data_IF_030120944264
#
_entry.id   IF_030120944264
#
_cell.length_a   1.000
_cell.length_b   1.000
_cell.length_c   1.000
_cell.angle_alpha   90.00
_cell.angle_beta   90.00
_cell.angle_gamma   90.00
#
_symmetry.space_group_name_H-M   'P 1'
#
loop_
_entity.id
_entity.type
_entity.pdbx_description
1 polymer ?
#
# COMPACT_ATOMS: atom_id res chain seq x y z
N UNK A 1 -14.25 -12.91 1.97
CA UNK A 1 -13.47 -14.39 2.67
C UNK A 1 -12.00 -13.93 2.45
N UNK A 2 -11.99 -13.11 2.31
CA UNK A 2 -10.01 -12.43 2.16
C UNK A 2 -9.86 -11.82 3.74
N UNK A 3 -10.81 -11.23 4.12
CA UNK A 3 -10.93 -10.65 5.59
C UNK A 3 -9.67 -11.51 6.56
N UNK A 4 -9.49 -12.82 6.48
CA UNK A 4 -9.29 -13.40 7.61
C UNK A 4 -7.67 -13.89 7.05
N UNK A 5 -6.57 -14.03 8.09
CA UNK A 5 -5.49 -14.37 7.74
C UNK A 5 -5.19 -15.53 7.00
N UNK A 6 -4.95 -15.89 6.08
CA UNK A 6 -4.70 -16.80 4.88
C UNK A 6 -3.34 -17.32 4.85
N UNK A 7 -3.12 -18.05 4.48
CA UNK A 7 -1.52 -18.96 4.12
C UNK A 7 -1.41 -18.41 2.97
N UNK A 8 -0.18 -18.60 2.08
CA UNK A 8 0.05 -18.71 0.73
C UNK A 8 -0.49 -19.76 0.20
N UNK A 9 -0.29 -21.25 1.10
CA UNK A 9 -1.14 -22.43 0.31
C UNK A 9 -2.91 -22.41 0.41
N UNK A 10 -3.27 -21.40 1.33
CA UNK A 10 -4.77 -21.68 1.48
C UNK A 10 -5.27 -20.44 0.31
N UNK A 11 -4.45 -19.44 0.03
CA UNK A 11 -4.41 -18.78 -1.15
C UNK A 11 -4.58 -18.95 -2.62
N UNK A 12 -3.67 -20.20 -2.72
CA UNK A 12 -3.42 -20.76 -4.05
C UNK A 12 -4.59 -21.32 -4.59
N UNK A 13 -5.56 -22.56 -3.17
CA UNK A 13 -6.08 -22.92 -3.86
C UNK A 13 -7.66 -22.42 -4.64
N UNK A 14 -7.78 -21.05 -4.19
CA UNK A 14 -8.50 -20.39 -5.20
C UNK A 14 -8.24 -19.43 -5.98
N UNK A 15 -6.95 -18.64 -5.74
CA UNK A 15 -6.27 -18.03 -7.07
C UNK A 15 -6.01 -18.25 -8.30
N UNK A 16 -5.65 -19.50 -8.62
CA UNK A 16 -5.76 -19.97 -9.62
C UNK A 16 -6.63 -20.85 -10.09
N UNK A 17 -8.08 -20.86 -9.17
CA UNK A 17 -9.19 -21.97 -9.64
C UNK A 17 -9.53 -20.58 -11.07
N UNK A 18 -9.64 -21.16 -12.39
CA UNK A 18 -9.95 -20.76 -13.14
C UNK A 18 -11.99 -20.50 -13.21
N UNK A 19 -12.58 -20.90 -12.08
CA UNK A 19 -14.30 -20.73 -11.96
C UNK A 19 -13.81 -19.59 -11.36
N UNK A 20 -13.15 -19.40 -10.25
CA UNK A 20 -13.24 -18.50 -9.19
C UNK A 20 -13.33 -17.04 -10.14
N UNK A 21 -13.00 -16.69 -11.00
CA UNK A 21 -12.68 -15.72 -11.94
C UNK A 21 -13.62 -15.73 -12.91
N UNK A 22 -14.62 -16.33 -13.19
CA UNK A 22 -15.63 -16.29 -14.32
C UNK A 22 -16.90 -16.26 -13.97
N UNK A 23 -17.88 -15.22 -14.01
CA UNK A 23 -18.78 -14.83 -14.38
C UNK A 23 -19.37 -14.08 -13.30
N UNK A 24 -20.23 -13.12 -13.17
CA UNK A 24 -20.91 -12.47 -14.08
C UNK A 24 -20.82 -11.14 -13.98
N UNK A 25 -20.97 -10.51 -14.67
CA UNK A 25 -20.87 -9.21 -14.76
C UNK A 25 -19.54 -7.85 -13.80
N UNK A 26 -18.61 -7.12 -14.34
CA UNK A 26 -18.34 -5.91 -13.97
C UNK A 26 -19.45 -4.87 -13.27
N UNK A 27 -19.23 -4.19 -12.69
CA UNK A 27 -18.65 -4.02 -11.21
C UNK A 27 -19.16 -4.96 -10.43
N UNK A 28 -18.86 -6.65 -10.19
CA UNK A 28 -19.08 -7.13 -9.21
C UNK A 28 -17.78 -8.53 -9.37
N UNK A 29 -16.80 -8.14 -9.17
CA UNK A 29 -15.33 -8.74 -9.16
C UNK A 29 -14.89 -8.53 -7.80
N UNK A 30 -15.03 -7.99 -6.73
CA UNK A 30 -14.35 -7.66 -5.83
C UNK A 30 -14.92 -8.55 -4.53
N UNK A 31 -14.29 -8.87 -3.72
CA UNK A 31 -14.06 -9.44 -2.55
C UNK A 31 -14.11 -8.65 -1.25
N UNK A 32 -15.11 -7.73 -0.97
CA UNK A 32 -15.45 -6.42 -0.73
C UNK A 32 -14.00 -5.96 0.69
N UNK A 33 -13.67 -4.65 0.21
CA UNK A 33 -12.39 -4.61 1.06
C UNK A 33 -12.60 -3.48 2.44
N UNK A 34 -12.92 -3.97 3.44
CA UNK A 34 -13.14 -3.07 4.86
C UNK A 34 -11.56 -2.55 5.01
N UNK A 35 -11.24 -1.42 5.36
CA UNK A 35 -10.00 -0.66 5.71
C UNK A 35 -10.36 0.55 6.95
N UNK A 36 -9.88 0.01 8.20
CA UNK A 36 -10.00 0.96 9.14
C UNK A 36 -9.60 0.53 10.77
N UNK A 37 -9.10 0.99 11.18
CA UNK A 37 -8.08 1.55 12.71
C UNK A 37 -9.11 0.12 14.02
N UNK A 38 -10.14 -0.29 13.54
CA UNK A 38 -10.74 -1.03 14.88
C UNK A 38 -10.41 -2.91 14.01
N UNK A 39 -10.20 -2.68 12.91
CA UNK A 39 -9.88 -3.86 12.33
C UNK A 39 -8.91 -4.45 11.99
N UNK A 40 -8.39 -5.43 11.19
CA UNK A 40 -7.26 -5.74 10.98
C UNK A 40 -6.43 -4.75 10.11
N UNK A 41 -4.87 -4.94 10.24
CA UNK A 41 -4.13 -4.07 9.41
C UNK A 41 -3.68 -4.50 8.04
N UNK A 42 -4.07 -3.62 6.96
CA UNK A 42 -4.02 -4.18 5.58
C UNK A 42 -2.66 -4.00 4.85
N UNK A 43 -2.68 -4.14 4.06
CA UNK A 43 -1.41 -3.92 3.65
C UNK A 43 -1.18 -3.62 1.64
N UNK A 44 -0.86 -2.72 1.04
CA UNK A 44 -0.60 -2.38 -0.38
C UNK A 44 0.24 -2.84 -1.12
N UNK A 45 0.46 -3.04 -2.02
CA UNK A 45 1.61 -3.63 -3.51
C UNK A 45 1.13 -2.59 -4.16
N UNK A 46 2.13 -1.63 -4.91
CA UNK A 46 2.44 -0.93 -5.79
C UNK A 46 3.09 -1.60 -6.86
N UNK A 47 2.42 -1.64 -8.07
CA UNK A 47 2.72 -2.11 -9.19
C UNK A 47 2.41 -1.18 -10.15
N UNK A 48 3.33 -1.52 -11.71
CA UNK A 48 2.91 -0.60 -12.73
C UNK A 48 4.06 -0.86 -13.69
N UNK A 49 3.98 -0.67 -15.16
CA UNK A 49 4.60 -0.52 -16.27
C UNK A 49 5.46 0.44 -16.63
N UNK A 50 6.84 0.95 -16.77
CA UNK A 50 7.17 2.07 -17.07
C UNK A 50 7.58 2.55 -18.45
N UNK A 51 7.73 3.01 -19.38
CA UNK A 51 7.99 3.47 -20.32
C UNK A 51 9.81 2.37 -20.60
N UNK A 52 10.08 2.23 -20.12
CA UNK A 52 11.97 1.87 -19.88
C UNK A 52 11.75 -0.02 -19.95
N UNK A 53 10.53 -0.49 -19.25
CA UNK A 53 10.62 -1.83 -18.25
C UNK A 53 9.11 -2.01 -18.31
N UNK A 54 8.38 -3.14 -18.10
CA UNK A 54 7.28 -3.84 -18.33
C UNK A 54 6.19 -4.30 -19.24
N UNK A 55 5.54 -5.36 -19.53
CA UNK A 55 4.22 -5.40 -20.64
C UNK A 55 3.21 -5.65 -19.10
N UNK A 56 2.04 -5.96 -20.11
CA UNK A 56 0.80 -6.24 -19.47
C UNK A 56 1.19 -7.79 -18.78
N UNK A 57 1.05 -8.77 -19.21
CA UNK A 57 1.73 -9.98 -18.76
C UNK A 57 1.86 -10.06 -17.64
N UNK A 58 3.62 -9.26 -17.29
CA UNK A 58 4.34 -9.33 -16.48
C UNK A 58 3.66 -7.95 -15.70
N UNK A 59 2.93 -7.59 -15.48
CA UNK A 59 1.75 -6.40 -14.06
C UNK A 59 0.87 -7.65 -14.11
N UNK A 60 0.32 -8.62 -14.74
CA UNK A 60 -0.65 -9.14 -14.24
C UNK A 60 0.02 -10.68 -13.66
N UNK A 61 1.24 -10.45 -13.71
CA UNK A 61 1.69 -11.87 -13.16
C UNK A 61 2.91 -11.28 -11.71
N UNK A 62 2.62 -10.46 -11.51
CA UNK A 62 3.21 -9.33 -10.20
C UNK A 62 1.79 -9.30 -9.40
N UNK A 63 0.44 -8.82 -10.15
CA UNK A 63 -0.45 -8.78 -9.51
C UNK A 63 -0.82 -10.34 -8.49
N UNK A 64 -1.04 -11.17 -9.45
CA UNK A 64 -0.90 -12.50 -8.87
C UNK A 64 -0.12 -12.81 -7.94
N UNK A 65 1.13 -12.88 -7.94
CA UNK A 65 2.17 -12.59 -7.06
C UNK A 65 1.60 -11.69 -5.91
N UNK A 66 1.14 -10.44 -5.67
CA UNK A 66 0.64 -9.68 -4.73
C UNK A 66 -0.23 -10.26 -4.28
N UNK A 67 -1.19 -10.44 -5.30
CA UNK A 67 -2.50 -11.15 -3.98
C UNK A 67 -1.78 -12.55 -3.27
N UNK A 68 -1.46 -13.20 -3.87
CA UNK A 68 -0.86 -14.71 -3.25
C UNK A 68 -0.10 -14.67 -1.86
N UNK A 69 0.56 -13.30 -2.04
CA UNK A 69 1.61 -13.02 -1.00
C UNK A 69 1.40 -12.21 0.29
N UNK A 70 0.05 -11.97 -0.20
CA UNK A 70 -1.52 -11.09 1.03
C UNK A 70 -1.66 -9.96 0.88
N UNK A 71 -1.05 -9.21 -0.80
CA UNK A 71 -1.54 -7.59 -0.81
C UNK A 71 -3.51 -7.74 -0.61
N UNK A 72 -3.74 -6.88 0.22
CA UNK A 72 -5.18 -6.93 1.00
C UNK A 72 -5.56 -5.47 -0.51
N UNK A 73 -5.26 -4.57 -1.43
CA UNK A 73 -5.22 -3.73 -2.16
C UNK A 73 -4.14 -3.95 -2.98
N UNK A 74 -4.22 -3.27 -3.97
CA UNK A 74 -2.76 -3.07 -5.06
C UNK A 74 -3.28 -1.75 -6.00
N UNK A 75 -2.29 -1.25 -6.56
CA UNK A 75 -1.86 0.37 -6.79
C UNK A 75 -1.35 0.37 -8.37
N UNK A 76 -2.10 0.20 -9.32
CA UNK A 76 -1.42 0.44 -10.55
C UNK A 76 -0.95 2.35 -10.96
N UNK A 77 0.42 2.11 -11.04
CA UNK A 77 1.19 3.53 -10.77
C UNK A 77 2.11 2.92 -12.39
N UNK A 78 0.97 2.69 -13.20
CA UNK A 78 1.78 2.09 -14.51
C UNK A 78 2.16 3.72 -15.66
N UNK A 79 2.69 4.13 -16.25
CA UNK A 79 3.59 5.21 -16.78
C UNK A 79 4.03 5.74 -17.83
N UNK A 80 3.60 4.05 -18.82
CA UNK A 80 3.86 4.07 -20.12
C UNK A 80 3.25 2.81 -20.61
N UNK A 81 3.58 2.72 -22.00
CA UNK A 81 2.58 1.44 -22.48
C UNK A 81 1.29 1.90 -23.14
N UNK A 82 0.69 0.86 -23.19
CA UNK A 82 -0.69 1.38 -23.20
C UNK A 82 -1.47 0.89 -22.18
N UNK A 83 -1.58 2.09 -21.29
CA UNK A 83 -1.54 2.15 -19.69
C UNK A 83 -3.95 1.74 -20.02
N UNK A 84 -4.06 2.27 -20.67
CA UNK A 84 -5.93 2.05 -20.31
C UNK A 84 -6.16 0.61 -20.49
N UNK A 85 -5.27 -0.44 -21.35
CA UNK A 85 -5.84 -1.38 -21.83
C UNK A 85 -5.15 -2.48 -20.63
N UNK A 86 -3.99 -1.94 -20.02
CA UNK A 86 -3.49 -2.27 -18.84
C UNK A 86 -4.20 -2.69 -17.79
N UNK A 87 -4.86 -1.25 -17.46
CA UNK A 87 -5.35 -1.47 -16.27
C UNK A 87 -7.03 -2.06 -16.50
N UNK A 88 -7.08 -1.88 -17.37
CA UNK A 88 -8.28 -2.48 -17.61
C UNK A 88 -8.06 -4.32 -17.63
N UNK A 89 -7.06 -4.62 -18.07
CA UNK A 89 -6.70 -5.80 -17.77
C UNK A 89 -6.41 -6.38 -16.12
N UNK A 90 -5.77 -5.32 -14.96
CA UNK A 90 -5.73 -5.67 -13.78
C UNK A 90 -6.83 -5.17 -13.20
N UNK A 91 -7.91 -4.83 -13.36
CA UNK A 91 -9.13 -4.51 -13.05
C UNK A 91 -10.00 -6.03 -12.90
N UNK A 92 -9.91 -5.99 -14.45
CA UNK A 92 -10.64 -7.66 -14.36
C UNK A 92 -9.94 -9.20 -14.34
N UNK A 93 -8.27 -8.67 -13.81
CA UNK A 93 -8.00 -9.98 -13.18
C UNK A 93 -7.86 -10.15 -11.67
N UNK A 94 -8.30 -8.82 -10.58
CA UNK A 94 -7.79 -8.06 -9.44
C UNK A 94 -9.21 -8.21 -8.93
N UNK A 95 -9.01 -9.55 -7.62
CA UNK A 95 -10.59 -9.56 -6.59
C UNK A 95 -10.11 -8.67 -5.43
N UNK A 96 -9.34 -7.90 -5.28
CA UNK A 96 -9.43 -6.97 -4.62
C UNK A 96 -9.14 -5.76 -4.91
N UNK A 97 -9.36 -4.73 -4.68
CA UNK A 97 -9.46 -3.14 -4.44
C UNK A 97 -8.18 -2.58 -5.55
N UNK A 98 -8.52 -1.87 -6.42
CA UNK A 98 -7.36 -1.42 -7.24
C UNK A 98 -7.61 -0.04 -7.46
N UNK A 99 -6.03 0.48 -6.41
CA UNK A 99 -6.05 1.88 -6.28
C UNK A 99 -5.72 2.64 -7.78
N UNK A 100 -5.27 4.23 -8.19
CA UNK A 100 -4.49 4.46 -8.80
C UNK A 100 -4.49 5.94 -8.54
N UNK A 101 -3.33 6.48 -8.86
CA UNK A 101 -3.12 8.22 -9.21
C UNK A 101 -3.14 8.90 -10.12
N UNK A 102 -4.52 9.16 -10.38
CA UNK A 102 -4.87 9.48 -11.99
C UNK A 102 -3.80 10.76 -12.76
N UNK A 103 -3.35 11.61 -11.96
CA UNK A 103 -2.47 12.59 -12.73
C UNK A 103 -1.37 11.73 -13.27
N UNK A 104 -0.69 11.09 -13.27
CA UNK A 104 0.19 10.36 -13.94
C UNK A 104 -0.03 9.73 -15.11
N UNK A 105 -1.18 9.48 -15.37
CA UNK A 105 -1.65 9.39 -16.98
C UNK A 105 -2.20 10.47 -17.99
N UNK A 106 -2.73 11.15 -17.07
CA UNK A 106 -2.70 12.67 -17.74
C UNK A 106 -2.03 13.33 -18.62
N UNK A 107 -0.66 13.00 -18.13
CA UNK A 107 0.94 13.24 -18.61
C UNK A 107 1.74 12.49 -19.43
N UNK A 108 1.10 11.10 -19.95
CA UNK A 108 1.66 10.69 -20.75
C UNK A 108 1.17 11.58 -22.40
N UNK A 109 2.53 11.33 -23.14
CA UNK A 109 2.63 12.35 -24.35
C UNK A 109 2.34 13.89 -24.17
N UNK A 110 2.13 14.59 -23.01
CA UNK A 110 1.62 15.62 -22.92
C UNK A 110 2.96 16.38 -21.66
N UNK A 111 3.04 17.95 -21.62
CA UNK A 111 3.42 18.36 -20.44
C UNK A 111 2.37 18.42 -19.32
N UNK A 112 2.81 18.55 -18.19
CA UNK A 112 1.87 18.79 -16.92
C UNK A 112 1.46 20.35 -17.12
N UNK A 113 2.25 20.99 -17.83
CA UNK A 113 1.85 22.47 -17.50
C UNK A 113 0.96 23.07 -18.90
N UNK A 114 0.61 21.76 -19.62
CA UNK A 114 -1.09 22.02 -20.88
C UNK A 114 -1.83 21.56 -20.44
N UNK A 115 -2.25 20.73 -18.66
CA UNK A 115 -3.29 20.23 -18.25
C UNK A 115 -3.77 21.16 -17.92
N UNK A 116 -5.37 21.08 -18.44
CA UNK A 116 -6.60 21.95 -17.84
C UNK A 116 -7.60 20.83 -16.81
N UNK A 117 -8.58 21.83 -16.50
CA UNK A 117 -9.32 21.65 -15.33
C UNK A 117 -10.32 20.42 -16.03
N UNK A 118 -10.79 20.45 -17.29
CA UNK A 118 -11.42 19.85 -18.40
C UNK A 118 -10.36 18.47 -18.81
N UNK A 119 -9.22 18.48 -18.44
CA UNK A 119 -8.62 17.08 -19.14
C UNK A 119 -8.37 16.33 -17.58
N UNK A 120 -8.43 16.99 -16.70
CA UNK A 120 -8.29 16.43 -14.99
C UNK A 120 -9.88 15.35 -14.71
N UNK A 121 -10.77 16.10 -14.61
CA UNK A 121 -12.33 15.78 -14.58
C UNK A 121 -12.56 14.50 -15.45
N UNK A 122 -12.53 14.75 -16.76
CA UNK A 122 -12.09 14.11 -17.91
C UNK A 122 -11.47 12.16 -17.67
N UNK A 123 -10.45 12.67 -17.14
CA UNK A 123 -9.40 11.42 -16.34
C UNK A 123 -9.84 10.62 -15.69
N UNK A 124 -10.27 11.50 -14.61
CA UNK A 124 -10.68 11.06 -13.26
C UNK A 124 -12.21 9.88 -13.64
N UNK A 125 -13.36 10.61 -14.15
CA UNK A 125 -14.50 10.03 -14.62
C UNK A 125 -13.66 8.78 -15.90
N UNK A 126 -12.73 8.77 -16.48
CA UNK A 126 -12.57 7.88 -17.56
C UNK A 126 -12.23 6.44 -16.29
N UNK A 127 -11.67 6.84 -15.17
CA UNK A 127 -10.46 5.68 -14.76
C UNK A 127 -12.31 5.20 -13.60
N UNK A 128 -12.94 5.93 -13.45
CA UNK A 128 -13.92 5.51 -12.64
C UNK A 128 -15.23 4.85 -13.43
N UNK A 129 -15.40 4.89 -14.61
CA UNK A 129 -15.67 4.04 -15.53
C UNK A 129 -15.03 2.46 -15.84
N UNK A 130 -13.89 2.50 -15.56
CA UNK A 130 -13.19 1.16 -15.48
C UNK A 130 -13.56 0.31 -14.33
N UNK A 131 -13.74 1.00 -13.38
CA UNK A 131 -13.73 0.75 -12.33
C UNK A 131 -12.45 0.55 -11.35
N UNK A 132 -11.89 1.41 -10.77
CA UNK A 132 -11.18 1.49 -10.34
C UNK A 132 -11.54 1.49 -8.38
N UNK A 133 -11.17 1.66 -7.63
CA UNK A 133 -11.79 1.63 -6.16
C UNK A 133 -11.22 2.78 -5.58
N UNK A 134 -10.22 3.46 -5.72
CA UNK A 134 -9.96 4.69 -5.02
C UNK A 134 -9.05 5.21 -5.71
N UNK A 135 -9.03 6.82 -5.69
CA UNK A 135 -8.10 7.54 -5.88
C UNK A 135 -7.06 8.23 -4.92
N UNK A 136 -5.82 8.04 -5.79
CA UNK A 136 -4.54 8.71 -4.89
C UNK A 136 -4.82 10.58 -5.45
N UNK A 137 -5.39 11.37 -4.46
CA UNK A 137 -5.79 12.51 -5.54
C UNK A 137 -4.76 13.88 -4.21
N UNK A 138 -3.96 14.73 -4.86
CA UNK A 138 -2.74 15.44 -3.94
C UNK A 138 -3.64 17.02 -3.77
N UNK A 139 -4.50 16.56 -3.37
CA UNK A 139 -5.78 17.93 -3.21
C UNK A 139 -5.16 18.94 -2.25
N UNK A 140 -4.45 18.94 -1.20
CA UNK A 140 -4.12 18.78 -0.01
C UNK A 140 -3.14 20.24 0.02
N UNK A 141 -1.61 20.01 -1.09
CA UNK A 141 -0.68 20.55 -1.31
C UNK A 141 -1.24 22.16 -1.94
N UNK A 142 -1.16 23.50 -1.19
CA UNK A 142 -2.02 24.55 -1.12
C UNK A 142 -0.35 25.79 -1.44
N UNK A 143 -0.80 26.48 -2.69
CA UNK A 143 0.22 27.22 -3.71
C UNK A 143 0.86 28.12 -2.16
N UNK A 144 0.02 28.71 -1.09
CA UNK A 144 0.37 29.30 0.04
C UNK A 144 1.42 28.73 0.64
N UNK A 145 1.51 26.88 0.46
CA UNK A 145 2.47 26.22 1.81
C UNK A 145 4.12 26.02 0.97
N UNK A 146 4.22 25.93 -0.42
CA UNK A 146 4.73 25.73 -0.88
C UNK A 146 6.41 26.31 -0.62
N UNK A 147 6.38 27.48 -0.01
CA UNK A 147 7.74 28.15 0.55
C UNK A 147 8.19 27.38 1.52
N UNK A 148 7.46 26.52 2.35
CA UNK A 148 7.97 25.61 3.27
C UNK A 148 8.60 24.29 2.99
N UNK A 149 8.42 24.11 1.91
CA UNK A 149 9.54 22.89 1.07
C UNK A 149 10.80 23.13 1.01
N UNK A 150 11.05 24.56 0.80
CA UNK A 150 12.65 25.08 0.33
C UNK A 150 13.50 25.01 1.25
N UNK A 151 13.44 24.93 2.65
CA UNK A 151 14.61 24.26 3.28
C UNK A 151 14.96 23.00 3.75
N UNK A 152 13.73 21.97 2.61
CA UNK A 152 14.51 20.33 3.01
C UNK A 152 15.43 19.99 2.61
N UNK A 153 15.99 18.71 2.87
CA UNK A 153 17.32 18.19 2.55
C UNK A 153 16.71 17.19 0.75
N UNK A 154 15.59 17.01 0.87
CA UNK A 154 15.39 16.24 -0.35
C UNK A 154 14.34 16.68 -1.05
N UNK A 155 13.64 17.85 -0.67
CA UNK A 155 12.08 18.50 -1.47
C UNK A 155 11.03 17.68 -1.17
N UNK A 156 10.48 17.74 -2.48
CA UNK A 156 9.23 16.76 -2.84
C UNK A 156 9.77 15.68 -3.45
N UNK A 157 9.35 14.33 -2.38
CA UNK A 157 9.54 13.51 -3.19
C UNK A 157 8.50 12.49 -3.97
N UNK A 158 6.97 12.91 -3.86
CA UNK A 158 6.43 12.52 -4.17
C UNK A 158 6.34 12.93 -5.70
N UNK A 159 5.99 12.23 -6.22
CA UNK A 159 5.89 12.24 -7.77
C UNK A 159 4.45 12.97 -8.25
N UNK A 160 3.71 12.60 -7.69
CA UNK A 160 2.04 13.58 -7.98
C UNK A 160 2.22 15.14 -7.29
N UNK A 161 2.65 15.28 -6.03
CA UNK A 161 3.10 16.14 -5.44
C UNK A 161 3.48 17.26 -6.13
N UNK A 162 4.67 16.84 -6.49
CA UNK A 162 5.90 17.41 -7.39
C UNK A 162 5.32 17.92 -8.54
N UNK A 163 4.54 16.95 -9.26
CA UNK A 163 4.19 17.53 -10.50
C UNK A 163 2.62 18.52 -10.46
N UNK A 164 2.00 18.53 -9.83
CA UNK A 164 1.17 19.57 -9.20
C UNK A 164 1.75 20.89 -8.93
N UNK A 165 2.95 21.15 -8.28
CA UNK A 165 3.54 22.12 -7.75
C UNK A 165 4.35 22.54 -8.81
N UNK A 166 4.41 22.16 -9.62
CA UNK A 166 5.38 22.43 -10.73
C UNK A 166 3.92 23.41 -11.70
N UNK A 167 2.83 22.69 -11.79
CA UNK A 167 1.89 23.38 -12.28
C UNK A 167 1.42 24.53 -11.90
N UNK A 168 0.96 24.60 -10.59
CA UNK A 168 0.89 25.72 -9.71
C UNK A 168 1.71 26.98 -9.68
N UNK A 169 3.54 26.26 -9.79
CA UNK A 169 3.97 27.66 -9.63
C UNK A 169 4.07 28.19 -11.29
N UNK A 170 4.09 27.34 -12.38
CA UNK A 170 4.00 28.17 -13.36
C UNK A 170 2.92 28.80 -13.87
N UNK A 171 1.75 28.69 -13.56
CA UNK A 171 0.05 29.23 -13.94
C UNK A 171 0.40 30.47 -12.65
N UNK A 172 0.65 30.17 -12.00
CA UNK A 172 0.68 31.36 -10.96
C UNK A 172 -0.82 30.80 -9.60
N UNK A 173 -1.70 29.66 -10.14
CA UNK A 173 -2.61 29.31 -9.30
C UNK A 173 -2.95 28.57 -8.43
N UNK A 174 -3.65 27.98 -7.61
CA UNK A 174 -4.10 27.08 -6.47
C UNK A 174 -4.00 25.79 -7.28
N UNK A 175 -3.84 24.55 -6.39
CA UNK A 175 -3.69 23.56 -6.79
C UNK A 175 -5.50 23.23 -7.82
N UNK A 176 -4.94 22.66 -8.49
CA UNK A 176 -6.45 22.14 -9.56
C UNK A 176 -7.33 21.18 -8.65
N UNK A 177 -6.94 20.43 -8.71
CA UNK A 177 -7.35 19.37 -7.75
C UNK A 177 -7.93 19.76 -6.46
N UNK A 178 -8.06 21.01 -5.63
CA UNK A 178 -8.21 21.61 -4.39
C UNK A 178 -9.63 22.77 -4.96
N UNK A 179 -9.07 23.41 -5.84
CA UNK A 179 -9.93 24.08 -6.72
C UNK A 179 -11.48 23.36 -7.11
N UNK A 180 -11.40 22.27 -7.79
CA UNK A 180 -12.28 20.95 -8.24
C UNK A 180 -12.72 19.93 -7.14
N UNK A 181 -12.31 20.08 -5.82
CA UNK A 181 -12.51 19.09 -5.30
C UNK A 181 -13.91 18.53 -4.63
N UNK A 182 -15.11 18.90 -5.02
CA UNK A 182 -16.20 19.25 -4.81
C UNK A 182 -16.70 18.52 -6.25
N UNK A 183 -16.59 19.38 -7.36
CA UNK A 183 -16.97 18.21 -8.58
C UNK A 183 -16.08 16.54 -8.74
N UNK A 184 -15.17 16.79 -8.30
CA UNK A 184 -14.26 15.30 -8.42
C UNK A 184 -15.03 14.70 -7.28
N UNK A 185 -15.47 14.93 -6.15
CA UNK A 185 -16.49 14.63 -5.19
C UNK A 185 -17.70 13.77 -5.81
N UNK A 186 -18.37 14.77 -6.34
CA UNK A 186 -19.80 14.33 -7.79
C UNK A 186 -19.57 13.49 -8.64
N UNK A 187 -17.98 13.22 -9.04
CA UNK A 187 -17.53 12.34 -9.67
C UNK A 187 -17.57 10.90 -8.79
N UNK A 188 -16.60 11.00 -8.41
CA UNK A 188 -16.70 10.03 -7.38
C UNK A 188 -17.32 9.39 -6.66
N UNK A 189 -18.40 10.28 -6.16
CA UNK A 189 -19.96 10.17 -5.11
C UNK A 189 -20.88 9.04 -6.42
N UNK A 190 -20.70 9.14 -7.73
CA UNK A 190 -21.40 7.92 -8.93
C UNK A 190 -20.82 6.67 -8.76
N UNK A 191 -19.68 6.77 -8.61
CA UNK A 191 -19.03 5.57 -9.24
C UNK A 191 -18.52 4.45 -7.62
N UNK A 192 -18.91 5.18 -6.51
CA UNK A 192 -18.70 4.43 -5.00
C UNK A 192 -17.15 4.71 -5.04
N UNK A 193 -16.42 5.50 -5.44
CA UNK A 193 -14.80 5.80 -5.30
C UNK A 193 -14.49 6.08 -4.26
N UNK A 194 -13.25 5.66 -3.67
CA UNK A 194 -12.86 5.95 -2.51
C UNK A 194 -11.33 7.38 -2.31
N UNK A 195 -11.64 8.10 -1.56
CA UNK A 195 -10.80 9.07 -1.84
C UNK A 195 -9.61 8.39 -0.76
N UNK A 196 -8.36 8.84 -1.68
CA UNK A 196 -6.59 8.31 -0.72
C UNK A 196 -6.49 9.90 -0.88
N UNK A 197 -6.41 10.66 -0.13
CA UNK A 197 -5.88 12.03 0.32
C UNK A 197 -4.49 11.83 0.16
N UNK A 198 -3.80 11.94 -1.05
CA UNK A 198 -2.12 12.19 -1.16
C UNK A 198 -1.47 13.18 -0.55
N UNK A 199 -0.81 12.24 0.26
CA UNK A 199 0.51 12.80 1.03
C UNK A 199 1.78 13.51 0.16
N UNK A 200 1.45 14.81 -0.94
CA UNK A 200 1.86 15.26 -1.55
C UNK A 200 3.47 15.94 -1.47
N UNK A 201 3.85 16.49 -0.11
CA UNK A 201 4.35 16.88 1.01
C UNK A 201 5.17 16.06 2.00
N UNK A 202 5.30 14.62 1.75
CA UNK A 202 5.52 13.68 2.94
C UNK A 202 7.06 13.77 2.67
N UNK A 203 7.94 13.28 3.73
CA UNK A 203 9.42 13.39 4.32
C UNK A 203 9.84 12.22 2.86
N UNK A 204 11.31 12.79 2.38
CA UNK A 204 11.68 11.57 1.70
C UNK A 204 13.32 11.37 2.35
N UNK A 205 13.53 12.01 3.59
CA UNK A 205 14.74 11.73 3.94
C UNK A 205 14.00 11.61 5.57
N UNK A 206 14.80 11.33 6.88
CA UNK A 206 14.52 11.35 7.93
C UNK A 206 14.48 13.21 8.75
N UNK A 207 15.80 13.88 7.84
CA UNK A 207 15.85 14.97 8.50
C UNK A 207 14.61 16.01 8.05
N UNK A 208 13.79 15.73 7.09
CA UNK A 208 12.50 16.23 6.76
C UNK A 208 11.45 15.99 7.11
N UNK A 209 11.23 14.54 7.97
CA UNK A 209 10.60 14.38 8.83
C UNK A 209 9.58 15.37 10.06
N UNK A 210 8.58 15.10 10.10
CA UNK A 210 7.54 16.09 11.02
C UNK A 210 7.67 17.23 10.45
N UNK A 211 7.72 17.71 9.58
CA UNK A 211 8.44 19.40 9.29
C UNK A 211 6.79 20.05 9.19
N UNK A 212 7.41 20.97 9.15
CA UNK A 212 6.13 22.06 8.97
C UNK A 212 5.24 22.05 7.48
N UNK A 213 6.10 21.53 6.61
CA UNK A 213 5.39 21.43 5.14
C UNK A 213 4.68 20.09 5.37
N UNK A 214 5.58 19.06 5.72
CA UNK A 214 4.06 17.89 6.31
C UNK A 214 3.18 18.12 6.71
N UNK A 215 3.16 18.72 8.09
CA UNK A 215 2.01 18.93 9.07
C UNK A 215 1.29 20.31 8.22
N UNK A 216 1.34 20.74 7.64
CA UNK A 216 0.66 21.74 6.71
C UNK A 216 -0.41 21.13 5.91
N UNK A 217 0.40 20.24 4.87
CA UNK A 217 -0.44 19.39 4.52
C UNK A 217 -1.43 18.66 4.79
N UNK A 218 -1.53 17.91 6.14
CA UNK A 218 -2.05 17.17 6.92
C UNK A 218 -3.51 17.79 7.70
N UNK A 219 -3.43 18.99 7.88
CA UNK A 219 -4.46 20.02 8.48
C UNK A 219 -5.41 20.55 7.15
N UNK A 220 -5.14 20.47 6.07
CA UNK A 220 -5.55 20.43 4.64
C UNK A 220 -6.21 19.45 4.12
N UNK A 221 -5.76 18.00 4.24
CA UNK A 221 -6.04 16.53 4.09
C UNK A 221 -7.22 16.43 5.52
N UNK A 222 -7.24 16.90 6.60
CA UNK A 222 -8.47 17.09 7.65
C UNK A 222 -9.33 18.03 7.50
N UNK A 223 -9.39 19.07 6.66
CA UNK A 223 -10.62 19.49 6.04
C UNK A 223 -11.00 18.98 4.60
N UNK A 224 -10.24 18.00 4.21
CA UNK A 224 -11.11 17.61 2.79
C UNK A 224 -11.52 16.18 3.22
N UNK A 225 -11.39 15.76 4.28
CA UNK A 225 -11.27 14.37 5.08
C UNK A 225 -13.42 15.30 5.41
N UNK A 226 -13.46 16.21 5.82
CA UNK A 226 -15.16 16.71 6.33
C UNK A 226 -15.66 16.86 5.27
N UNK A 227 -14.94 17.82 3.75
CA UNK A 227 -15.88 17.83 2.64
C UNK A 227 -16.07 16.37 1.74
N UNK A 228 -14.84 15.43 1.90
CA UNK A 228 -15.45 14.49 1.57
C UNK A 228 -16.85 13.61 2.01
N UNK A 229 -16.40 13.45 3.39
CA UNK A 229 -17.66 13.01 4.39
C UNK A 229 -19.40 13.78 3.91
N UNK A 230 -18.99 14.96 3.86
CA UNK A 230 -20.24 15.65 3.70
C UNK A 230 -20.97 15.71 1.97
N UNK A 231 -19.78 15.33 0.92
CA UNK A 231 -20.65 14.92 -0.02
C UNK A 231 -20.86 13.53 -0.30
N UNK A 232 -20.94 12.52 1.01
CA UNK A 232 -20.88 11.12 0.76
C UNK A 232 -19.68 10.03 -0.18
N UNK A 233 -18.64 10.61 -0.08
CA UNK A 233 -17.44 10.56 -0.72
C UNK A 233 -16.66 9.32 0.79
N UNK A 234 -16.57 8.41 0.29
CA UNK A 234 -15.42 7.30 1.47
C UNK A 234 -13.90 8.23 1.22
N UNK A 235 -13.44 8.09 2.43
CA UNK A 235 -11.94 8.77 2.79
C UNK A 235 -11.42 8.17 3.26
N UNK A 236 -9.57 7.87 3.36
CA UNK A 236 -8.91 7.81 3.71
C UNK A 236 -7.29 8.75 3.42
N UNK A 237 -7.06 8.72 4.32
CA UNK A 237 -5.66 9.79 4.65
C UNK A 237 -3.93 9.09 4.30
N UNK A 238 -3.55 9.79 3.22
CA UNK A 238 -2.12 9.35 3.10
C UNK A 238 -0.73 9.86 4.04
N UNK A 239 -0.06 8.85 4.49
CA UNK A 239 0.86 9.75 5.34
C UNK A 239 2.16 9.01 5.18
N UNK A 240 3.07 9.36 5.57
CA UNK A 240 4.82 9.82 5.74
C UNK A 240 5.78 8.77 4.88
N UNK A 241 6.34 8.80 4.44
CA UNK A 241 7.40 7.64 3.94
C UNK A 241 8.39 7.39 4.60
N UNK A 242 9.53 8.79 4.96
CA UNK A 242 10.78 8.34 5.67
C UNK A 242 10.59 9.16 7.22
N UNK A 243 10.91 8.55 8.15
CA UNK A 243 10.25 9.12 9.77
C UNK A 243 11.34 8.07 10.53
N UNK A 244 11.76 8.78 11.62
CA UNK A 244 12.55 7.87 12.15
C UNK A 244 11.97 7.52 13.35
N UNK A 245 11.76 6.05 13.83
CA UNK A 245 11.19 5.53 15.42
C UNK A 245 10.29 6.07 15.90
N UNK A 246 10.93 7.23 16.68
CA UNK A 246 10.91 7.88 17.90
C UNK A 246 9.59 9.01 17.57
N UNK A 247 9.22 8.87 16.23
CA UNK A 247 8.25 10.30 15.60
C UNK A 247 7.01 9.44 15.20
N UNK A 248 6.64 8.09 14.78
CA UNK A 248 5.95 6.96 14.27
C UNK A 248 4.34 7.59 15.03
N UNK A 249 4.49 6.90 15.96
CA UNK A 249 3.41 7.11 17.07
C UNK A 249 2.96 8.55 16.94
N UNK A 250 3.43 9.62 17.57
CA UNK A 250 3.31 10.90 16.82
C UNK A 250 2.37 11.50 16.01
N UNK A 251 2.83 11.13 14.86
CA UNK A 251 2.40 10.91 13.30
C UNK A 251 1.05 10.45 13.43
N UNK A 252 1.22 9.06 14.01
CA UNK A 252 -0.33 8.36 13.96
C UNK A 252 -1.42 9.03 15.16
N UNK A 253 -0.83 9.21 15.87
CA UNK A 253 -1.99 10.41 17.11
C UNK A 253 -1.95 11.77 16.44
N UNK A 254 -1.43 12.42 15.38
CA UNK A 254 -1.95 13.25 15.18
C UNK A 254 -2.44 13.60 13.74
N UNK A 255 -2.62 12.73 13.08
CA UNK A 255 -3.30 12.07 11.95
C UNK A 255 -4.88 11.89 12.45
N UNK A 256 -4.93 10.70 13.48
CA UNK A 256 -6.19 10.58 14.01
C UNK A 256 -7.11 12.03 14.54
N UNK A 257 -6.55 12.75 15.23
CA UNK A 257 -6.97 14.24 15.80
C UNK A 257 -7.69 15.25 14.49
N UNK A 258 -6.55 15.13 13.74
CA UNK A 258 -6.55 16.56 12.50
C UNK A 258 -8.03 16.21 11.12
N UNK A 259 -7.45 14.66 11.07
CA UNK A 259 -8.64 14.10 10.55
C UNK A 259 -9.40 13.32 10.72
N UNK A 260 -9.63 13.27 12.06
CA UNK A 260 -11.00 13.07 12.48
C UNK A 260 -11.31 11.24 12.50
N UNK A 261 -10.21 10.53 12.65
CA UNK A 261 -9.95 9.27 12.80
C UNK A 261 -10.56 8.57 11.47
N UNK A 262 -9.91 8.81 10.37
CA UNK A 262 -10.40 8.57 9.13
C UNK A 262 -8.84 7.35 8.78
N UNK A 263 -9.06 6.57 8.30
CA UNK A 263 -8.10 5.57 8.01
C UNK A 263 -7.29 6.17 7.68
N UNK A 264 -6.25 5.51 7.91
CA UNK A 264 -4.34 6.19 7.66
C UNK A 264 -3.63 5.14 6.58
N UNK A 265 -3.16 5.45 5.82
CA UNK A 265 -2.62 4.61 4.43
C UNK A 265 -0.90 5.08 4.60
N UNK A 266 0.08 4.37 5.01
CA UNK A 266 1.47 5.40 5.01
C UNK A 266 2.26 4.53 4.34
N UNK A 267 3.21 4.87 3.40
CA UNK A 267 3.97 4.47 3.12
C UNK A 267 5.48 3.96 3.69
N UNK A 268 5.49 3.16 4.19
CA UNK A 268 6.47 2.24 5.49
C UNK A 268 5.86 2.75 6.79
N UNK A 269 6.82 3.95 7.59
CA UNK A 269 7.66 4.17 6.81
C UNK A 269 8.85 3.88 7.61
N UNK A 270 9.32 4.35 6.39
CA UNK A 270 11.05 4.03 6.61
C UNK A 270 12.22 4.49 7.75
N UNK A 271 13.22 3.83 8.59
CA UNK A 271 13.12 4.46 10.03
C UNK A 271 14.77 4.60 9.90
N UNK A 272 15.26 4.48 8.34
CA UNK A 272 16.76 5.19 7.88
C UNK A 272 16.83 5.01 6.75
N UNK A 273 18.00 5.90 6.49
CA UNK A 273 18.07 6.13 4.69
C UNK A 273 19.55 5.27 4.26
N UNK A 274 19.86 5.11 5.44
CA UNK A 274 21.32 4.34 4.95
C UNK A 274 21.38 2.74 4.11
N UNK A 275 20.45 2.15 4.09
CA UNK A 275 20.26 0.58 3.50
C UNK A 275 19.42 0.52 2.51
N UNK A 276 19.59 1.64 1.01
CA UNK A 276 19.15 0.95 -0.41
C UNK A 276 19.34 -0.70 -0.67
N UNK A 277 18.30 -0.75 -1.24
CA UNK A 277 18.01 -2.76 -1.56
C UNK A 277 17.77 -3.36 -0.43
N UNK A 278 17.58 -2.44 1.12
CA UNK A 278 17.05 -3.58 2.14
C UNK A 278 15.68 -2.89 2.60
N UNK A 279 14.98 -1.64 2.18
CA UNK A 279 14.14 -0.93 2.43
C UNK A 279 12.93 -1.49 2.51
N UNK A 280 12.67 -2.53 2.45
CA UNK A 280 11.52 -3.37 2.90
C UNK A 280 11.48 -4.02 4.30
N UNK A 281 13.07 -3.94 4.93
CA UNK A 281 13.05 -4.25 6.08
C UNK A 281 13.21 -2.70 7.01
N UNK A 282 13.82 -2.10 6.41
CA UNK A 282 14.21 -0.65 7.56
C UNK A 282 12.25 -0.08 7.58
N UNK A 283 11.73 -0.12 6.27
CA UNK A 283 10.21 0.55 6.72
C UNK A 283 9.58 -0.48 7.23
N UNK A 284 9.56 -1.92 6.87
CA UNK A 284 9.08 -2.49 7.65
C UNK A 284 8.85 -2.79 9.59
N UNK A 285 9.92 -2.15 10.14
CA UNK A 285 10.16 -1.98 10.92
C UNK A 285 9.43 -0.42 11.91
N UNK A 286 9.22 0.84 10.88
CA UNK A 286 8.40 1.78 11.08
C UNK A 286 6.74 1.19 10.72
N UNK A 287 6.62 0.32 9.69
CA UNK A 287 5.17 -0.18 9.31
C UNK A 287 4.79 -0.49 10.84
N UNK A 288 5.25 -1.44 11.33
CA UNK A 288 5.33 -2.36 12.32
C UNK A 288 4.40 -1.15 13.58
N UNK A 289 5.37 -0.36 13.51
CA UNK A 289 4.83 1.15 14.67
C UNK A 289 3.74 1.80 14.32
N UNK A 290 4.03 1.97 13.45
CA UNK A 290 2.78 2.77 12.79
C UNK A 290 1.57 1.47 12.99
N UNK A 291 1.55 0.48 12.47
CA UNK A 291 0.64 -0.39 12.79
C UNK A 291 -0.14 -0.99 13.54
N UNK A 292 1.17 -0.66 14.92
CA UNK A 292 0.48 -0.50 16.47
C UNK A 292 0.10 0.32 16.91
N UNK A 293 0.29 1.50 16.57
CA UNK A 293 -0.09 2.87 17.02
C UNK A 293 -1.40 2.90 16.24
N UNK A 294 -2.09 2.69 15.17
CA UNK A 294 -3.28 2.71 14.71
C UNK A 294 -3.20 2.50 13.10
N UNK A 295 -2.82 2.67 12.38
CA UNK A 295 -2.14 2.54 10.85
C UNK A 295 -3.16 1.66 10.51
N UNK A 296 -4.14 1.86 9.53
CA UNK A 296 -5.74 1.06 8.64
C UNK A 296 -4.59 0.34 7.65
N UNK A 297 -3.56 0.76 6.80
CA UNK A 297 -3.44 0.39 5.62
C UNK A 297 -1.84 0.54 5.48
N UNK A 298 -1.14 -0.30 5.10
CA UNK A 298 0.58 -0.22 5.24
C UNK A 298 0.75 -0.38 3.55
N UNK A 299 1.26 0.88 2.79
CA UNK A 299 1.97 0.73 1.55
C UNK A 299 3.17 0.05 1.84
N UNK A 300 3.09 -1.41 1.15
CA UNK A 300 4.62 -1.82 1.22
C UNK A 300 5.49 -1.18 0.38
N UNK A 301 6.96 -1.23 0.61
CA UNK A 301 8.17 -1.07 0.16
C UNK A 301 9.36 -2.44 0.07
N UNK A 302 9.62 -2.45 -1.93
CA UNK A 302 10.08 -3.29 -1.89
C UNK A 302 11.73 -3.56 -1.58
N UNK A 303 12.61 -4.29 -1.79
CA UNK A 303 14.13 -4.26 -2.03
C UNK A 303 14.46 -3.51 -2.99
N UNK A 304 13.44 -3.16 -3.98
CA UNK A 304 14.11 -1.92 -5.48
C UNK A 304 13.79 -0.30 -4.76
N UNK A 305 13.16 -0.54 -3.49
CA UNK A 305 12.98 1.36 -3.55
C UNK A 305 14.51 2.12 -3.32
N UNK A 306 14.25 3.25 -4.01
CA UNK A 306 15.25 4.32 -4.42
C UNK A 306 16.41 3.77 -5.60
N UNK A 307 16.55 2.18 -5.56
CA UNK A 307 17.03 2.09 -6.77
C UNK A 307 17.04 1.15 -7.89
N UNK A 308 15.44 1.11 -8.38
CA UNK A 308 14.72 0.52 -9.30
C UNK A 308 13.44 -0.17 -9.18
N UNK A 309 12.84 -0.91 -10.32
CA UNK A 309 11.55 -1.11 -10.75
C UNK A 309 11.86 -2.79 -10.11
N UNK A 310 10.48 -3.38 -9.12
CA UNK A 310 10.28 -3.91 -8.79
C UNK A 310 10.08 -5.52 -9.75
N UNK A 311 10.38 -6.57 -9.27
CA UNK A 311 10.12 -7.90 -10.05
C UNK A 311 9.65 -8.44 -9.50
N UNK A 312 8.31 -9.77 -9.78
CA UNK A 312 7.87 -10.45 -8.88
C UNK A 312 8.16 -11.41 -7.57
N UNK A 313 9.06 -11.49 -7.70
CA UNK A 313 10.49 -11.59 -6.21
C UNK A 313 10.57 -10.26 -5.31
N UNK A 314 10.82 -9.15 -6.32
CA UNK A 314 11.02 -8.36 -5.09
C UNK A 314 9.50 -8.04 -4.57
N UNK A 315 8.08 -7.80 -5.23
CA UNK A 315 7.02 -8.08 -4.93
C UNK A 315 6.61 -8.80 -3.75
N UNK A 316 7.19 -10.28 -3.79
CA UNK A 316 6.81 -11.28 -2.72
C UNK A 316 7.76 -10.56 -1.48
N UNK A 317 8.76 -10.19 -1.41
CA UNK A 317 9.89 -9.90 -0.45
C UNK A 317 8.96 -8.93 0.16
N UNK A 318 8.21 -7.36 -0.44
CA UNK A 318 7.63 -6.78 -0.04
C UNK A 318 6.38 -6.57 0.74
N UNK A 319 5.78 -8.25 -0.09
CA UNK A 319 4.42 -8.48 0.76
C UNK A 319 4.70 -8.83 2.38
N UNK A 320 5.63 -9.89 1.87
CA UNK A 320 5.73 -10.75 3.04
C UNK A 320 6.46 -10.31 4.22
N UNK A 321 7.40 -8.78 4.11
CA UNK A 321 7.77 -8.20 5.01
C UNK A 321 6.32 -6.70 6.01
N UNK A 322 5.71 -6.88 4.67
CA UNK A 322 4.35 -6.12 5.08
C UNK A 322 3.75 -6.84 5.94
N UNK A 323 3.27 -7.79 5.72
CA UNK A 323 2.21 -9.04 6.53
C UNK A 323 2.78 -9.70 7.76
N UNK A 324 4.26 -9.33 7.89
CA UNK A 324 4.66 -9.44 9.13
C UNK A 324 4.44 -8.51 10.22
N UNK A 325 4.69 -6.86 9.20
CA UNK A 325 4.63 -5.98 10.24
C UNK A 325 3.04 -5.73 10.71
N UNK A 326 2.21 -6.00 9.88
CA UNK A 326 0.56 -5.59 10.06
C UNK A 326 0.25 -6.47 10.66
N UNK A 327 0.72 -7.47 10.85
CA UNK A 327 0.04 -8.79 11.79
C UNK A 327 0.58 -8.83 13.38
N UNK A 328 1.74 -8.17 13.14
CA UNK A 328 3.06 -7.89 14.20
C UNK A 328 2.07 -6.95 14.89
N UNK A 329 1.65 -5.84 14.70
CA UNK A 329 0.94 -4.44 15.08
C UNK A 329 -0.45 -5.16 15.42
N UNK A 330 -1.33 -5.62 14.65
CA UNK A 330 -2.39 -6.53 15.21
C UNK A 330 -2.36 -7.53 16.60
N UNK A 331 -1.25 -7.90 16.52
CA UNK A 331 -1.10 -8.81 18.18
C UNK A 331 -0.84 -7.47 19.07
N UNK A 332 0.08 -6.52 18.53
CA UNK A 332 0.47 -5.65 19.58
C UNK A 332 -0.88 -4.32 20.07
N UNK A 333 -2.31 -4.82 18.71
CA UNK A 333 -3.24 -3.58 19.44
C UNK A 333 -4.31 -5.04 20.31
N UNK A 334 -4.08 -5.72 20.34
CA UNK A 334 -5.16 -7.26 20.86
C UNK A 334 -5.97 -7.56 19.91
N UNK A 335 -5.76 -7.33 18.53
CA UNK A 335 -6.92 -7.76 17.66
C UNK A 335 -7.33 -9.40 17.36
N UNK A 336 -8.68 -9.27 17.67
CA UNK A 336 -9.10 -10.82 18.35
C UNK A 336 -8.92 -11.70 17.01
N UNK A 337 -7.88 -12.53 17.92
CA UNK A 337 -8.14 -14.32 16.93
C UNK A 337 -6.21 -13.82 16.38
N UNK A 338 -5.40 -12.73 16.25
CA UNK A 338 -3.96 -12.44 15.47
C UNK A 338 -3.58 -13.21 16.46
N UNK A 339 -3.32 -13.11 17.78
CA UNK A 339 -2.10 -14.16 18.42
C UNK A 339 -2.45 -15.65 18.76
N UNK A 340 -4.04 -15.77 18.06
CA UNK A 340 -4.18 -17.22 18.64
C UNK A 340 -3.06 -18.37 16.87
N UNK A 341 -3.39 -17.12 16.29
CA UNK A 341 -2.50 -17.79 14.83
C UNK A 341 -0.91 -18.32 15.29
N UNK A 342 -0.16 -17.47 16.04
CA UNK A 342 1.14 -17.66 16.25
C UNK A 342 1.21 -19.06 17.45
N UNK A 343 0.16 -19.01 18.24
CA UNK A 343 0.19 -19.86 19.31
C UNK A 343 0.02 -21.39 18.85
N UNK A 344 -0.43 -21.39 17.77
CA UNK A 344 -1.02 -23.02 16.65
C UNK A 344 0.43 -23.26 15.72
N UNK A 345 0.90 -22.07 15.81
CA UNK A 345 2.20 -22.73 14.78
C UNK A 345 3.11 -23.27 15.94
N UNK A 346 3.37 -22.79 16.85
CA UNK A 346 3.78 -22.80 18.22
C UNK A 346 3.44 -24.05 19.36
N UNK A 347 2.39 -24.04 19.07
CA UNK A 347 2.21 -25.43 19.53
C UNK A 347 2.31 -26.78 19.14
N UNK A 348 2.54 -26.18 17.05
CA UNK A 348 3.18 -27.60 16.13
C UNK A 348 4.33 -27.48 16.68
N UNK A 349 5.42 -26.69 16.00
CA UNK A 349 6.79 -26.60 16.59
C UNK A 349 6.90 -27.34 17.82
N UNK A 350 6.72 -26.75 18.93
CA UNK A 350 6.83 -27.22 20.23
C UNK A 350 6.32 -29.28 20.34
N UNK A 351 5.26 -29.67 19.46
CA UNK A 351 5.58 -31.08 19.46
C UNK A 351 6.40 -31.72 18.25
N UNK A 352 6.97 -31.03 17.50
CA UNK A 352 7.76 -31.28 16.37
C UNK A 352 7.20 -31.79 15.47
N UNK A 353 6.05 -31.30 14.95
CA UNK A 353 4.38 -31.38 13.84
C UNK A 353 5.09 -30.97 12.89
N UNK A 354 6.47 -31.38 12.19
CA UNK A 354 7.11 -30.52 10.90
C UNK A 354 5.52 -29.90 9.99
N UNK A 355 4.95 -30.93 9.60
CA UNK A 355 3.86 -31.28 8.37
C UNK A 355 2.83 -30.02 8.84
N UNK A 356 2.27 -30.03 10.08
CA UNK A 356 1.31 -29.04 10.49
C UNK A 356 1.98 -27.87 10.55
N UNK A 357 3.21 -27.25 11.09
CA UNK A 357 3.96 -26.27 11.44
C UNK A 357 4.21 -25.14 9.79
N UNK A 358 4.33 -26.13 8.89
CA UNK A 358 4.61 -25.83 7.31
C UNK A 358 3.09 -25.51 7.18
N UNK A 359 1.63 -26.36 7.36
CA UNK A 359 0.76 -25.99 6.82
C UNK A 359 0.24 -24.88 7.44
N UNK A 360 0.63 -23.95 8.79
CA UNK A 360 0.05 -23.30 9.45
C UNK A 360 0.82 -22.01 9.18
N UNK A 361 2.17 -22.08 8.85
CA UNK A 361 3.17 -20.93 8.34
C UNK A 361 2.53 -20.44 7.00
N UNK A 362 3.02 -19.26 6.83
CA UNK A 362 2.27 -18.42 6.16
C UNK A 362 2.81 -18.19 4.88
N UNK A 363 4.31 -19.14 4.64
CA UNK A 363 4.25 -19.28 3.67
C UNK A 363 5.38 -20.40 3.74
N UNK A 364 4.53 -21.88 4.00
CA UNK A 364 5.02 -22.84 3.88
C UNK A 364 5.76 -23.27 3.53
N UNK A 365 6.07 -23.33 1.38
CA UNK A 365 6.91 -23.72 0.98
C UNK A 365 7.99 -23.25 1.15
N UNK A 366 8.83 -21.81 1.25
CA UNK A 366 9.65 -21.42 1.93
C UNK A 366 10.22 -21.61 3.34
N UNK A 367 9.12 -22.15 4.18
CA UNK A 367 9.34 -22.63 5.36
C UNK A 367 10.26 -24.08 5.41
N UNK A 368 9.38 -24.83 4.60
CA UNK A 368 9.96 -26.19 4.28
C UNK A 368 10.82 -26.39 3.42
N UNK A 369 11.27 -25.40 2.25
CA UNK A 369 12.60 -25.61 1.76
C UNK A 369 13.67 -25.65 2.72
N UNK A 370 13.55 -23.92 3.33
CA UNK A 370 15.17 -24.36 4.08
C UNK A 370 15.00 -25.03 5.16
N UNK A 371 13.59 -25.82 5.48
CA UNK A 371 14.32 -27.37 6.38
C UNK A 371 14.78 -28.03 5.89
N UNK A 372 14.51 -28.59 4.71
CA UNK A 372 15.06 -29.00 4.18
C UNK A 372 16.29 -29.28 3.59
N UNK A 373 16.72 -28.41 3.35
CA UNK A 373 18.21 -28.08 2.73
C UNK A 373 19.17 -29.05 3.67
N UNK A 374 18.70 -28.38 4.64
CA UNK A 374 19.81 -29.62 5.72
C UNK A 374 19.41 -30.45 6.15
N UNK A 375 18.29 -31.43 6.17
CA UNK A 375 18.03 -32.60 6.89
C UNK A 375 17.52 -33.55 5.45
N UNK A 376 16.49 -35.00 6.16
CA UNK A 376 15.81 -35.77 5.23
C UNK A 376 14.63 -35.46 5.90
N UNK A 377 13.70 -35.83 5.40
CA UNK A 377 12.14 -35.44 5.77
C UNK A 377 11.96 -35.87 6.75
N UNK A 378 11.15 -35.90 8.18
CA UNK A 378 10.34 -36.08 8.74
C UNK A 378 11.06 -36.65 10.23
N UNK A 379 12.12 -35.51 10.30
CA UNK A 379 12.45 -35.60 11.80
C UNK A 379 12.08 -34.65 12.96
N UNK A 380 12.37 -35.45 14.45
CA UNK A 380 11.73 -35.28 15.38
C UNK A 380 12.87 -33.93 16.20
N UNK A 381 13.60 -33.36 15.51
CA UNK A 381 14.68 -31.66 15.69
C UNK A 381 14.70 -31.16 14.42
N UNK A 382 15.31 -30.23 14.41
CA UNK A 382 16.36 -29.15 13.52
C UNK A 382 17.68 -29.48 13.12
N UNK A 383 18.18 -29.09 11.91
CA UNK A 383 19.12 -29.02 11.91
C UNK A 383 20.62 -28.15 12.74
N UNK A 384 19.74 -27.11 13.47
CA UNK A 384 20.35 -26.01 14.36
C UNK A 384 21.10 -26.74 15.77
N UNK A 385 20.14 -27.49 15.95
CA UNK A 385 20.77 -28.28 17.45
C UNK A 385 21.04 -29.92 16.98
N UNK A 386 20.35 -30.26 16.25
CA UNK A 386 20.35 -32.04 16.00
C UNK A 386 19.82 -32.60 17.09
N UNK A 387 19.53 -34.28 16.80
CA UNK A 387 18.90 -34.93 17.72
C UNK A 387 19.02 -34.44 19.27
N UNK A 388 20.30 -34.70 19.35
CA UNK A 388 20.91 -35.26 20.67
C UNK A 388 20.23 -33.27 21.92
N UNK A 389 20.66 -32.38 21.18
CA UNK A 389 20.37 -30.96 21.79
C UNK A 389 19.70 -30.01 21.49
N UNK A 390 18.34 -31.01 21.26
CA UNK A 390 17.24 -29.81 20.35
C UNK A 390 16.57 -29.81 22.17
N UNK A 391 16.11 -28.73 22.58
CA UNK A 391 15.67 -28.02 23.90
C UNK A 391 14.79 -28.32 24.20
N UNK A 392 13.56 -28.78 22.78
CA UNK A 392 11.84 -28.53 22.51
C UNK A 392 11.07 -30.38 23.10
N UNK A 393 12.34 -31.28 22.92
CA UNK A 393 12.37 -32.24 23.13
C UNK A 393 12.73 -32.80 24.72
#
# INVERSE_FOLDING_TARGET
MLWVNQTVAQRRKWLFDPDYSRGQRAPKRLDPCGIGRPITTKINANQGASPVSSNTDEELDKLRHAILYGADTVMDLSTGGKLDECRQRIIDNSPVPVGTVPIYSMIIGRDILDLTYDDILREIERQAQQGVDYFTLHAAILKENLHLIRPRITGLVSRGGSLLAKWMIHHNKQNPLYEMFDEICAIMREYDITHSLGDGVRPGCLADASDPGQLAELHVQGELVQRSREAGVQVMVEGPGHVPLNEIAWNMETERRICDDAPFYVLGPLVTDVFPGYDHITSAIGATEAARAGAAMLCYVTPKEHVGLPKAEDVKAGCIAYKIAAHAGDIARGVAGAQQWDDDLSKARAALNWPLHFELAFDGDTARALHDEDLDVDTDFCAMCGHDWCSMR
#
